data_IF_122187921835
#
_entry.id   IF_122187921835
#
_cell.length_a   1.000
_cell.length_b   1.000
_cell.length_c   1.000
_cell.angle_alpha   90.00
_cell.angle_beta   90.00
_cell.angle_gamma   90.00
#
_symmetry.space_group_name_H-M   'P 1'
#
loop_
_entity.id
_entity.type
_entity.pdbx_description
1 polymer ?
#
# COMPACT_ATOMS: atom_id res chain seq x y z
N UNK A 1 -54.79 -33.39 60.95
CA UNK A 1 -55.85 -32.78 61.60
C UNK A 1 -55.97 -31.21 60.88
N UNK A 2 -56.96 -31.46 60.31
CA UNK A 2 -57.39 -29.48 60.50
C UNK A 2 -55.93 -28.41 59.74
N UNK A 3 -56.65 -27.71 58.64
CA UNK A 3 -56.73 -26.16 58.37
C UNK A 3 -56.17 -25.23 59.24
N UNK A 4 -55.56 -23.78 58.04
CA UNK A 4 -56.55 -23.18 57.55
C UNK A 4 -55.80 -22.10 56.75
N UNK A 5 -56.60 -21.49 55.93
CA UNK A 5 -56.77 -20.81 54.85
C UNK A 5 -56.14 -19.33 55.15
N UNK A 6 -55.60 -18.74 54.38
CA UNK A 6 -55.80 -16.85 54.70
C UNK A 6 -55.26 -16.82 53.06
N UNK A 7 -55.99 -16.10 52.35
CA UNK A 7 -55.92 -15.41 51.02
C UNK A 7 -55.14 -13.88 51.64
N UNK A 8 -54.25 -13.72 50.74
CA UNK A 8 -54.16 -12.13 50.57
C UNK A 8 -53.87 -11.50 49.29
N UNK A 9 -55.19 -11.14 48.37
CA UNK A 9 -54.88 -10.50 46.99
C UNK A 9 -53.50 -9.36 47.03
N UNK A 10 -52.45 -9.37 46.46
CA UNK A 10 -51.69 -8.41 45.77
C UNK A 10 -52.19 -7.67 44.83
N UNK A 11 -52.07 -6.23 44.85
CA UNK A 11 -52.56 -5.66 43.48
C UNK A 11 -51.42 -5.68 42.30
N UNK A 12 -51.84 -6.09 41.70
CA UNK A 12 -51.04 -5.50 40.35
C UNK A 12 -50.73 -3.97 39.78
N UNK A 13 -49.74 -3.34 40.62
CA UNK A 13 -49.07 -2.13 39.64
C UNK A 13 -48.69 -1.85 38.36
N UNK A 14 -49.05 -1.24 37.34
CA UNK A 14 -48.49 -1.48 35.99
C UNK A 14 -47.12 -0.80 36.20
N UNK A 15 -46.49 -1.57 35.26
CA UNK A 15 -44.94 -1.17 35.60
C UNK A 15 -44.76 -0.41 34.14
N UNK A 16 -44.42 0.61 33.82
CA UNK A 16 -44.33 1.92 32.75
C UNK A 16 -42.90 1.20 32.56
N UNK A 17 -43.07 0.45 31.02
CA UNK A 17 -41.88 0.44 30.39
C UNK A 17 -41.48 1.78 29.56
N UNK A 18 -40.30 1.73 30.75
CA UNK A 18 -39.12 3.00 30.12
C UNK A 18 -38.31 2.41 28.38
N UNK A 19 -39.21 2.97 27.51
CA UNK A 19 -37.97 2.67 26.36
C UNK A 19 -36.98 4.18 26.34
N UNK A 20 -35.67 3.41 26.43
CA UNK A 20 -34.39 3.57 26.50
C UNK A 20 -33.90 3.62 25.24
N UNK A 21 -34.31 4.49 24.25
CA UNK A 21 -33.82 4.72 23.00
C UNK A 21 -32.38 4.97 23.15
N UNK A 22 -31.40 3.84 22.48
CA UNK A 22 -30.18 3.71 21.82
C UNK A 22 -29.98 4.59 21.07
N UNK A 23 -29.52 5.86 20.78
CA UNK A 23 -28.67 6.86 20.27
C UNK A 23 -27.63 5.58 19.80
N UNK A 24 -27.74 4.87 18.55
CA UNK A 24 -26.44 4.67 17.55
C UNK A 24 -25.71 5.46 17.27
N UNK A 25 -24.63 6.16 17.58
CA UNK A 25 -24.07 7.30 17.22
C UNK A 25 -23.43 7.01 15.55
N UNK A 26 -23.52 7.77 14.61
CA UNK A 26 -23.05 8.80 13.61
C UNK A 26 -22.14 7.54 12.82
N UNK A 27 -21.95 6.73 13.09
CA UNK A 27 -21.00 5.41 11.57
C UNK A 27 -21.70 5.64 10.50
N UNK A 28 -22.92 5.76 10.49
CA UNK A 28 -23.58 5.29 9.05
C UNK A 28 -22.69 6.65 8.27
N UNK A 29 -22.40 8.13 8.43
CA UNK A 29 -22.58 9.41 8.01
C UNK A 29 -21.16 9.25 7.18
N UNK A 30 -20.06 8.76 8.15
CA UNK A 30 -18.69 8.18 7.16
C UNK A 30 -18.41 7.34 5.91
N UNK A 31 -19.21 6.24 6.00
CA UNK A 31 -19.82 4.85 4.72
C UNK A 31 -20.58 5.73 3.68
N UNK A 32 -21.49 6.61 4.47
CA UNK A 32 -22.66 7.11 3.38
C UNK A 32 -21.80 8.26 2.88
N UNK A 33 -21.18 9.22 3.44
CA UNK A 33 -20.51 10.36 2.57
C UNK A 33 -19.06 9.69 1.34
N UNK A 34 -18.70 8.23 1.93
CA UNK A 34 -17.61 7.38 0.80
C UNK A 34 -18.35 7.00 -0.32
N UNK A 35 -19.85 6.73 0.17
CA UNK A 35 -20.36 6.35 -1.40
C UNK A 35 -21.22 6.92 -1.91
N UNK A 36 -20.77 8.73 -1.55
CA UNK A 36 -21.26 9.60 -2.29
C UNK A 36 -20.16 10.39 -2.88
N UNK A 37 -19.17 10.57 -2.16
CA UNK A 37 -17.59 10.84 -2.59
C UNK A 37 -16.96 10.15 -3.79
N UNK A 38 -17.26 9.06 -4.15
CA UNK A 38 -16.89 8.32 -5.45
C UNK A 38 -17.73 8.29 -6.45
N UNK A 39 -18.79 9.14 -6.19
CA UNK A 39 -19.56 9.56 -7.82
C UNK A 39 -19.66 10.54 -8.10
N UNK A 40 -18.71 11.77 -7.90
CA UNK A 40 -18.54 12.72 -8.87
C UNK A 40 -17.52 12.45 -10.22
N UNK A 41 -18.03 12.83 -10.62
CA UNK A 41 -17.04 12.58 -11.92
C UNK A 41 -16.17 13.99 -12.16
N UNK A 42 -14.44 13.73 -12.75
CA UNK A 42 -13.68 14.83 -12.87
C UNK A 42 -13.20 14.59 -14.52
N UNK A 43 -13.90 15.05 -15.59
CA UNK A 43 -14.13 15.30 -16.87
C UNK A 43 -12.99 15.41 -17.69
N UNK A 44 -11.70 16.40 -16.74
CA UNK A 44 -10.34 16.34 -16.73
C UNK A 44 -9.80 15.11 -16.58
N UNK A 45 -9.71 14.78 -15.35
CA UNK A 45 -9.33 13.33 -15.36
C UNK A 45 -9.74 12.42 -16.07
N UNK A 46 -10.64 12.25 -16.49
CA UNK A 46 -11.21 11.29 -17.32
C UNK A 46 -10.64 11.59 -18.98
N UNK A 47 -10.87 12.52 -19.15
CA UNK A 47 -10.03 12.95 -20.38
C UNK A 47 -8.28 12.78 -20.79
N UNK A 48 -7.82 12.79 -19.34
CA UNK A 48 -6.28 12.59 -19.32
C UNK A 48 -6.45 10.65 -19.58
N UNK A 49 -6.95 10.20 -18.51
CA UNK A 49 -6.99 8.80 -18.57
C UNK A 49 -7.43 7.97 -20.08
N UNK A 50 -8.13 8.91 -21.16
CA UNK A 50 -8.63 8.09 -22.00
C UNK A 50 -7.34 8.35 -22.86
N UNK A 51 -7.05 10.21 -23.49
CA UNK A 51 -6.18 10.19 -23.81
C UNK A 51 -4.64 9.79 -23.57
N UNK A 52 -4.36 9.41 -22.55
CA UNK A 52 -3.20 8.79 -22.15
C UNK A 52 -3.32 6.70 -22.57
N UNK A 53 -4.43 6.31 -22.48
CA UNK A 53 -4.80 4.91 -22.69
C UNK A 53 -4.18 4.73 -24.29
N UNK A 54 -5.28 5.87 -25.27
CA UNK A 54 -4.54 6.06 -26.68
C UNK A 54 -3.40 6.24 -27.24
N UNK A 55 -2.92 7.13 -26.42
CA UNK A 55 -1.12 7.27 -27.00
C UNK A 55 -0.61 6.80 -26.79
N UNK A 56 -0.59 5.72 -25.72
CA UNK A 56 1.00 5.02 -24.91
C UNK A 56 0.07 3.20 -25.33
N UNK A 57 -1.06 3.07 -25.72
CA UNK A 57 -1.45 1.90 -26.14
C UNK A 57 -1.46 1.21 -24.99
N UNK A 58 -2.43 1.44 -23.53
CA UNK A 58 -2.84 0.86 -22.67
C UNK A 58 -4.20 0.32 -22.63
N UNK A 59 -4.31 -0.81 -22.35
CA UNK A 59 -5.48 -1.75 -22.35
C UNK A 59 -6.51 -1.37 -21.09
N UNK A 60 -6.11 -0.86 -20.41
CA UNK A 60 -7.20 -0.59 -18.88
C UNK A 60 -5.99 0.63 -17.99
N UNK A 61 -6.86 1.59 -17.59
CA UNK A 61 -6.10 2.43 -16.40
C UNK A 61 -7.36 2.53 -15.33
N UNK A 62 -7.16 2.68 -14.30
CA UNK A 62 -7.72 3.03 -13.16
C UNK A 62 -7.17 4.15 -12.69
N UNK A 63 -7.63 5.61 -12.59
CA UNK A 63 -7.27 6.66 -11.83
C UNK A 63 -8.01 7.44 -10.59
N UNK A 64 -7.56 7.63 -9.39
CA UNK A 64 -8.43 8.03 -8.54
C UNK A 64 -7.50 9.59 -8.00
N UNK A 65 -8.54 10.59 -7.99
CA UNK A 65 -8.19 12.28 -7.36
C UNK A 65 -7.63 11.71 -6.32
N UNK A 66 -7.34 12.83 -5.55
CA UNK A 66 -7.40 13.18 -4.05
C UNK A 66 -7.60 14.77 -4.21
N UNK A 67 -8.12 15.59 -3.47
CA UNK A 67 -8.67 17.09 -3.27
C UNK A 67 -8.56 17.01 -1.85
N UNK A 68 -8.05 17.85 -1.11
CA UNK A 68 -8.15 18.69 0.00
C UNK A 68 -8.68 17.83 0.73
N UNK A 69 -7.93 16.50 1.03
CA UNK A 69 -8.10 15.39 1.71
C UNK A 69 -9.14 14.85 1.62
N UNK A 70 -9.81 14.65 0.86
CA UNK A 70 -10.53 14.22 0.33
C UNK A 70 -11.02 13.49 -0.93
N UNK A 71 -11.78 11.79 -1.66
CA UNK A 71 -11.67 11.25 -2.74
C UNK A 71 -12.59 12.13 -3.52
N UNK A 72 -12.12 12.83 -4.47
CA UNK A 72 -12.81 13.48 -5.44
C UNK A 72 -13.57 12.80 -6.50
N UNK A 73 -12.69 11.98 -7.55
CA UNK A 73 -13.12 11.20 -8.18
C UNK A 73 -12.78 10.10 -8.36
N UNK A 74 -13.17 8.76 -8.75
CA UNK A 74 -12.45 7.64 -9.68
C UNK A 74 -13.19 7.52 -10.72
N UNK A 75 -11.87 7.53 -11.85
CA UNK A 75 -12.01 7.34 -13.27
C UNK A 75 -11.53 5.97 -13.73
N UNK A 76 -11.93 5.45 -14.74
CA UNK A 76 -11.55 4.33 -15.27
C UNK A 76 -11.91 4.32 -16.74
N UNK A 77 -10.84 3.91 -17.15
CA UNK A 77 -11.17 3.85 -18.91
C UNK A 77 -10.25 2.25 -19.76
N UNK A 78 -11.25 1.83 -20.40
CA UNK A 78 -10.90 0.59 -21.11
C UNK A 78 -10.93 -0.79 -20.75
N UNK A 79 -10.13 -1.85 -20.83
CA UNK A 79 -10.93 -3.14 -20.56
C UNK A 79 -9.46 -3.70 -19.68
N UNK A 80 -10.41 -4.55 -18.46
CA UNK A 80 -9.42 -5.08 -17.71
C UNK A 80 -8.71 -6.18 -18.19
N UNK A 81 -9.64 -6.95 -19.39
CA UNK A 81 -9.59 -8.25 -19.70
C UNK A 81 -9.74 -7.92 -21.07
N UNK A 82 -8.91 -7.93 -22.58
CA UNK A 82 -9.51 -7.39 -23.91
C UNK A 82 -9.54 -9.06 -24.60
N UNK A 83 -9.29 -10.14 -23.74
CA UNK A 83 -9.87 -11.51 -24.47
C UNK A 83 -11.42 -11.39 -24.25
N UNK A 84 -11.56 -11.13 -22.91
CA UNK A 84 -13.18 -11.45 -22.36
C UNK A 84 -13.91 -10.45 -22.89
N UNK A 85 -13.89 -9.34 -23.21
CA UNK A 85 -14.08 -7.50 -23.53
C UNK A 85 -14.92 -7.39 -21.92
N UNK A 86 -13.82 -8.07 -21.01
CA UNK A 86 -14.53 -7.19 -19.75
C UNK A 86 -13.82 -5.51 -19.30
N UNK A 87 -14.81 -4.38 -19.08
CA UNK A 87 -13.77 -3.45 -18.71
C UNK A 87 -13.39 -3.08 -17.01
N UNK A 88 -12.56 -2.53 -17.64
CA UNK A 88 -12.40 -1.37 -15.92
C UNK A 88 -13.22 -1.16 -15.23
N UNK A 89 -13.42 -1.24 -13.78
CA UNK A 89 -14.17 -1.00 -12.80
C UNK A 89 -13.29 -0.38 -11.79
N UNK A 90 -13.73 0.39 -10.70
CA UNK A 90 -13.43 1.02 -9.75
C UNK A 90 -13.36 -0.33 -8.73
N UNK A 91 -13.85 -1.74 -8.73
CA UNK A 91 -13.42 -2.68 -8.46
C UNK A 91 -12.44 -3.21 -8.69
N UNK A 92 -11.73 -3.50 -9.89
CA UNK A 92 -10.68 -3.96 -10.52
C UNK A 92 -9.78 -4.50 -9.60
N UNK A 93 -8.73 -5.58 -9.43
CA UNK A 93 -7.87 -5.94 -8.77
C UNK A 93 -6.69 -5.36 -9.70
N UNK A 94 -5.70 -5.14 -9.00
CA UNK A 94 -4.46 -5.00 -10.00
C UNK A 94 -3.44 -5.50 -9.03
N UNK A 95 -2.09 -6.04 -9.96
CA UNK A 95 -1.18 -6.35 -9.16
C UNK A 95 -0.65 -4.96 -9.24
N UNK A 96 -0.90 -4.89 -7.55
CA UNK A 96 0.15 -3.73 -7.26
C UNK A 96 1.56 -3.62 -6.64
N UNK A 97 2.34 -4.66 -6.54
CA UNK A 97 3.66 -5.04 -6.30
C UNK A 97 4.06 -4.51 -5.36
N UNK A 98 5.39 -3.68 -5.63
CA UNK A 98 5.89 -2.47 -5.30
C UNK A 98 5.24 -1.68 -4.12
N UNK A 99 4.02 -1.39 -4.44
CA UNK A 99 3.45 -0.29 -3.63
C UNK A 99 2.82 -0.94 -2.39
N UNK A 100 3.28 -1.79 -1.68
CA UNK A 100 2.66 -2.82 -0.67
C UNK A 100 4.06 -2.06 0.14
N UNK A 101 5.26 -1.73 -0.58
CA UNK A 101 6.15 -1.32 0.52
C UNK A 101 5.95 -0.42 1.58
N UNK A 102 5.18 1.07 1.01
CA UNK A 102 4.64 2.28 1.60
C UNK A 102 3.68 1.41 2.70
N UNK A 103 3.16 0.44 2.77
CA UNK A 103 2.07 -0.15 3.70
C UNK A 103 2.20 -1.04 4.89
N UNK A 104 3.37 -1.52 4.35
CA UNK A 104 4.33 -2.08 5.30
C UNK A 104 5.06 -1.43 6.45
N UNK A 105 5.92 -0.88 5.65
CA UNK A 105 6.83 0.44 6.23
C UNK A 105 6.08 1.42 7.18
N UNK A 106 4.50 1.63 6.85
CA UNK A 106 3.52 2.31 7.99
C UNK A 106 3.32 1.24 9.21
N UNK A 107 3.33 -0.09 8.60
CA UNK A 107 2.96 -1.12 9.64
C UNK A 107 4.00 -1.08 10.89
N UNK A 108 5.57 -1.46 10.41
CA UNK A 108 6.71 -1.57 10.85
C UNK A 108 6.77 0.12 11.94
N UNK A 109 6.41 1.02 11.36
CA UNK A 109 6.65 2.39 11.89
C UNK A 109 5.83 2.51 13.14
N UNK A 110 4.14 2.28 12.87
CA UNK A 110 3.02 1.91 13.96
C UNK A 110 3.60 1.04 15.14
N UNK A 111 4.27 -0.25 14.61
CA UNK A 111 4.71 -1.25 15.69
C UNK A 111 6.01 -0.07 16.74
N UNK A 112 6.82 0.26 16.13
CA UNK A 112 7.57 1.46 16.63
C UNK A 112 7.35 2.15 17.54
N UNK A 113 6.09 3.09 17.22
CA UNK A 113 5.58 4.16 17.68
C UNK A 113 4.96 3.59 19.14
N UNK A 114 4.29 2.47 18.77
CA UNK A 114 3.56 1.65 19.99
C UNK A 114 4.93 1.45 21.19
N UNK A 115 6.31 1.30 20.90
CA UNK A 115 6.88 0.65 21.63
C UNK A 115 7.77 -0.44 21.94
N UNK A 116 7.11 -1.59 20.74
CA UNK A 116 7.24 -3.35 20.41
C UNK A 116 8.22 -3.34 20.06
N UNK A 117 9.00 -2.49 18.73
CA UNK A 117 10.15 -2.64 17.88
C UNK A 117 10.71 -1.34 17.49
N UNK A 118 12.62 -1.68 17.73
CA UNK A 118 13.29 -0.63 17.48
C UNK A 118 13.87 -0.68 16.22
N UNK A 119 13.49 0.30 15.38
CA UNK A 119 13.89 0.24 14.01
C UNK A 119 14.89 0.43 13.44
N UNK A 120 15.74 0.85 14.48
CA UNK A 120 17.67 1.73 14.77
C UNK A 120 18.14 0.06 15.10
N UNK A 121 17.88 -0.81 16.06
CA UNK A 121 18.41 -1.91 16.09
C UNK A 121 18.73 -2.38 14.83
N UNK A 122 19.73 -3.34 14.89
CA UNK A 122 20.03 -4.85 14.26
C UNK A 122 19.48 -5.62 14.23
N UNK A 123 18.59 -5.96 12.85
CA UNK A 123 17.95 -7.08 12.83
C UNK A 123 18.24 -8.13 13.16
N UNK A 124 19.44 -9.10 12.51
CA UNK A 124 19.80 -9.88 13.55
C UNK A 124 19.47 -10.40 15.01
N UNK A 125 19.89 -8.70 15.84
CA UNK A 125 19.47 -9.23 17.12
C UNK A 125 18.22 -9.39 17.44
N UNK A 126 17.22 -9.64 16.75
CA UNK A 126 15.54 -10.05 16.55
C UNK A 126 15.38 -11.72 15.95
N UNK A 127 16.26 -11.50 14.30
CA UNK A 127 16.03 -12.85 13.94
C UNK A 127 17.60 -13.08 13.94
N UNK A 128 18.03 -14.51 14.11
CA UNK A 128 19.52 -14.78 14.22
C UNK A 128 19.45 -15.40 12.96
N UNK A 129 20.89 -15.18 11.92
CA UNK A 129 21.07 -15.85 11.27
C UNK A 129 21.43 -17.69 10.94
N UNK A 130 21.25 -18.61 10.03
CA UNK A 130 20.11 -18.49 9.07
C UNK A 130 18.91 -18.15 9.18
N UNK A 131 18.18 -17.21 8.14
CA UNK A 131 17.11 -16.99 8.09
C UNK A 131 16.27 -18.08 7.30
N UNK A 132 14.73 -18.52 7.03
CA UNK A 132 13.92 -18.81 6.17
C UNK A 132 13.96 -17.66 5.28
N UNK A 133 14.55 -17.58 3.38
CA UNK A 133 14.38 -17.01 2.96
C UNK A 133 12.97 -16.99 1.84
N UNK A 134 12.10 -16.32 0.95
CA UNK A 134 11.00 -16.65 -0.07
C UNK A 134 11.86 -16.43 -0.88
N UNK A 135 12.27 -17.48 -1.84
CA UNK A 135 12.96 -17.40 -3.14
C UNK A 135 11.71 -17.05 -4.18
N UNK A 136 10.23 -17.83 -3.98
CA UNK A 136 9.48 -17.78 -4.91
C UNK A 136 7.90 -18.05 -4.01
N UNK A 137 7.17 -16.78 -4.26
CA UNK A 137 6.00 -15.92 -3.76
C UNK A 137 4.97 -17.49 -4.34
N UNK A 138 5.17 -18.10 -5.21
CA UNK A 138 3.97 -18.85 -6.28
C UNK A 138 4.43 -20.41 -5.43
N UNK A 139 5.56 -20.41 -4.87
CA UNK A 139 5.63 -21.95 -4.12
C UNK A 139 5.33 -21.70 -3.11
N UNK A 140 4.39 -22.99 -2.39
CA UNK A 140 4.42 -23.43 -1.29
C UNK A 140 5.40 -23.97 -0.35
N UNK A 141 6.75 -24.06 -0.80
CA UNK A 141 7.88 -24.39 0.18
C UNK A 141 8.68 -22.92 0.24
N UNK A 142 8.83 -22.52 1.88
CA UNK A 142 9.92 -21.46 1.55
C UNK A 142 11.11 -22.39 1.29
N UNK A 143 12.76 -21.35 0.90
CA UNK A 143 13.86 -21.74 0.90
C UNK A 143 14.78 -21.48 2.36
N UNK A 144 15.15 -22.10 2.70
CA UNK A 144 16.35 -21.83 3.75
C UNK A 144 17.83 -21.77 2.51
N UNK A 145 18.49 -20.08 3.56
CA UNK A 145 19.76 -19.74 3.10
C UNK A 145 20.31 -19.53 4.39
N UNK A 146 21.81 -19.49 4.32
CA UNK A 146 22.75 -19.09 5.24
C UNK A 146 23.06 -18.12 4.63
N UNK A 147 22.89 -16.88 5.89
CA UNK A 147 23.62 -15.75 5.57
C UNK A 147 24.81 -15.67 6.23
N UNK A 148 25.92 -15.28 5.66
CA UNK A 148 27.36 -15.07 6.24
C UNK A 148 27.71 -13.75 6.10
N UNK A 149 27.55 -12.47 6.18
CA UNK A 149 28.14 -11.30 5.73
C UNK A 149 28.38 -10.48 7.25
N UNK A 150 29.46 -10.48 8.23
CA UNK A 150 29.61 -9.35 9.75
C UNK A 150 28.80 -7.84 9.27
N UNK A 151 29.03 -7.64 8.42
CA UNK A 151 27.91 -6.19 7.90
C UNK A 151 26.72 -6.68 7.59
N UNK A 152 26.15 -7.71 8.22
CA UNK A 152 24.75 -7.79 8.41
C UNK A 152 24.39 -7.09 10.20
N UNK A 153 25.35 -7.19 10.73
CA UNK A 153 25.16 -6.33 12.37
C UNK A 153 24.47 -4.89 11.90
N UNK A 154 25.03 -4.44 10.81
CA UNK A 154 24.81 -3.35 10.62
C UNK A 154 23.22 -2.50 9.68
N UNK A 155 22.86 -3.71 9.19
CA UNK A 155 21.30 -3.80 9.01
C UNK A 155 20.17 -3.38 10.14
N UNK A 156 19.41 -2.59 9.77
CA UNK A 156 18.20 -1.93 10.36
C UNK A 156 17.01 -1.84 9.52
N UNK A 157 16.05 -1.74 10.73
CA UNK A 157 14.80 -1.68 9.69
C UNK A 157 14.52 0.08 8.68
N UNK A 158 15.14 1.08 9.76
CA UNK A 158 15.17 1.94 8.92
C UNK A 158 16.18 1.93 7.56
N UNK A 159 17.26 1.10 7.52
CA UNK A 159 18.30 1.04 6.42
C UNK A 159 17.54 0.64 5.13
N UNK A 160 16.78 -0.58 5.82
CA UNK A 160 15.78 -1.41 4.85
C UNK A 160 14.67 -0.49 4.03
N UNK A 161 13.72 0.49 5.11
CA UNK A 161 12.48 0.91 4.56
C UNK A 161 13.38 2.19 3.83
N UNK A 162 14.57 2.56 4.11
CA UNK A 162 15.32 3.70 2.96
C UNK A 162 16.25 3.59 1.72
N UNK A 163 15.84 1.82 1.52
CA UNK A 163 16.93 1.09 0.63
C UNK A 163 18.42 1.50 0.85
N UNK A 164 19.12 1.58 2.04
CA UNK A 164 20.23 1.94 2.62
C UNK A 164 21.01 0.35 3.03
N UNK A 165 20.35 -0.63 2.55
CA UNK A 165 20.49 -1.49 3.46
C UNK A 165 21.94 -2.61 3.15
N UNK A 166 22.38 -2.06 1.56
CA UNK A 166 23.32 -2.47 1.02
C UNK A 166 22.85 -3.98 0.24
N UNK A 167 21.64 -4.65 0.81
CA UNK A 167 20.94 -5.57 0.40
C UNK A 167 21.07 -5.79 -1.26
N UNK A 168 20.99 -6.74 -2.19
CA UNK A 168 20.76 -6.49 -3.92
C UNK A 168 19.08 -6.27 -4.01
N UNK A 169 18.46 -5.64 -5.13
CA UNK A 169 16.95 -6.20 -5.50
C UNK A 169 17.15 -7.10 -5.30
N UNK A 170 17.17 -8.32 -6.06
CA UNK A 170 16.89 -9.76 -5.87
C UNK A 170 17.99 -10.23 -6.05
N UNK A 171 18.43 -11.41 -4.73
CA UNK A 171 19.36 -12.35 -5.00
C UNK A 171 18.56 -13.26 -6.21
N UNK A 172 17.56 -13.96 -6.29
CA UNK A 172 17.10 -15.23 -7.19
C UNK A 172 17.72 -15.74 -6.65
N UNK A 173 18.28 -16.80 -7.71
CA UNK A 173 19.54 -18.28 -7.44
C UNK A 173 20.53 -17.75 -6.72
N UNK A 174 20.78 -16.98 -6.34
CA UNK A 174 22.39 -17.04 -5.95
C UNK A 174 22.22 -15.96 -4.27
N UNK A 175 23.04 -16.63 -3.75
CA UNK A 175 23.53 -16.78 -2.11
C UNK A 175 23.47 -14.86 -1.84
N UNK A 176 22.66 -14.71 -0.49
CA UNK A 176 21.99 -13.22 -0.78
C UNK A 176 23.69 -12.94 0.31
N UNK A 177 23.87 -11.97 -0.67
CA UNK A 177 25.11 -11.12 -0.04
C UNK A 177 25.29 -9.76 -0.11
N UNK A 178 25.69 -8.63 0.39
CA UNK A 178 25.46 -7.44 0.81
C UNK A 178 26.41 -7.16 -0.07
N UNK A 179 25.70 -6.25 -1.12
CA UNK A 179 26.69 -5.28 -2.68
C UNK A 179 27.35 -4.40 -2.04
N UNK A 180 26.67 -3.27 -0.80
CA UNK A 180 27.25 -2.19 -0.31
C UNK A 180 27.44 -2.66 0.61
N UNK A 181 27.97 -1.55 1.67
CA UNK A 181 28.12 -1.30 2.73
C UNK A 181 26.69 -1.08 3.52
N UNK A 182 26.61 -1.18 4.57
CA UNK A 182 24.77 -0.54 4.98
C UNK A 182 25.19 0.72 5.49
N UNK A 183 24.10 1.69 4.84
CA UNK A 183 24.39 3.00 5.15
C UNK A 183 24.88 3.58 4.09
N UNK A 184 25.82 3.09 2.95
CA UNK A 184 26.84 3.93 2.06
C UNK A 184 25.85 4.50 1.19
N UNK A 185 24.82 4.22 0.95
CA UNK A 185 24.43 4.85 -0.59
C UNK A 185 22.48 4.18 -0.82
N UNK A 186 21.68 5.14 -1.00
CA UNK A 186 20.44 4.47 -1.62
C UNK A 186 20.68 3.48 -2.87
N UNK A 187 20.27 2.20 -2.79
CA UNK A 187 20.28 1.16 -3.47
C UNK A 187 18.46 0.55 -3.57
N UNK A 188 18.08 0.89 -4.18
CA UNK A 188 16.19 -0.28 -4.09
C UNK A 188 16.51 -1.67 -3.76
N UNK A 189 15.94 -2.48 -2.83
CA UNK A 189 16.35 -3.61 -2.96
C UNK A 189 14.66 -4.11 -1.89
N UNK A 190 14.27 -5.23 -2.71
CA UNK A 190 12.97 -6.06 -2.31
C UNK A 190 13.61 -7.23 -1.40
N UNK A 191 14.74 -7.63 -1.58
CA UNK A 191 15.39 -8.57 -0.63
C UNK A 191 15.36 -8.08 0.74
N UNK A 192 15.52 -6.88 1.14
CA UNK A 192 15.51 -6.13 2.53
C UNK A 192 14.60 -6.14 3.08
N UNK A 193 13.20 -5.78 2.03
CA UNK A 193 11.86 -5.71 2.96
C UNK A 193 11.24 -7.62 3.45
N UNK A 194 12.13 -8.14 2.29
CA UNK A 194 11.99 -9.39 2.53
C UNK A 194 12.49 -9.91 4.05
N UNK A 195 13.80 -9.53 4.43
CA UNK A 195 14.16 -9.95 5.94
C UNK A 195 13.42 -9.06 6.85
N UNK A 196 12.88 -8.45 6.68
CA UNK A 196 11.84 -7.00 7.47
C UNK A 196 11.20 -8.15 7.84
N UNK A 197 10.60 -8.30 6.95
CA UNK A 197 9.25 -8.95 6.94
C UNK A 197 9.45 -10.16 7.59
N UNK A 198 10.39 -10.77 7.85
CA UNK A 198 10.71 -12.37 8.48
C UNK A 198 11.07 -11.74 10.01
N UNK A 199 11.66 -10.91 10.29
CA UNK A 199 12.58 -10.26 11.45
C UNK A 199 10.58 -10.00 12.62
N UNK A 200 10.25 -9.19 11.79
CA UNK A 200 8.78 -8.61 12.25
C UNK A 200 7.57 -9.83 12.11
N UNK A 201 7.78 -10.82 11.50
CA UNK A 201 7.17 -12.04 11.99
C UNK A 201 7.09 -12.67 13.04
N UNK A 202 8.95 -12.51 13.58
CA UNK A 202 9.56 -13.37 14.74
C UNK A 202 9.13 -12.39 15.43
N UNK A 203 9.19 -11.18 16.10
CA UNK A 203 8.94 -10.04 16.80
C UNK A 203 7.98 -10.29 17.00
N UNK A 204 6.62 -10.22 16.74
CA UNK A 204 5.24 -10.01 16.89
C UNK A 204 4.20 -11.51 17.50
N UNK A 205 5.41 -12.86 16.76
CA UNK A 205 4.72 -14.25 16.68
C UNK A 205 3.27 -14.32 15.59
N UNK A 206 3.01 -12.99 14.84
CA UNK A 206 1.85 -12.84 13.93
C UNK A 206 2.57 -13.30 12.59
N UNK A 207 1.65 -13.39 11.79
CA UNK A 207 1.37 -14.32 10.35
C UNK A 207 1.51 -12.54 9.94
N UNK A 208 2.43 -12.51 8.45
CA UNK A 208 2.13 -11.28 8.36
C UNK A 208 1.37 -10.42 7.43
N UNK A 209 0.23 -11.69 7.23
CA UNK A 209 -1.27 -11.21 6.64
C UNK A 209 -2.47 -10.76 7.54
N UNK A 210 -2.00 -11.52 9.32
CA UNK A 210 -2.45 -11.28 9.92
C UNK A 210 -2.25 -9.66 10.68
N UNK A 211 -0.94 -9.18 10.67
CA UNK A 211 0.06 -7.97 10.66
C UNK A 211 -0.93 -6.88 10.00
N UNK A 212 -0.57 -7.05 8.78
CA UNK A 212 -0.70 -6.00 8.11
C UNK A 212 -2.45 -5.75 7.76
N UNK A 213 -3.22 -6.64 8.16
CA UNK A 213 -4.67 -6.49 8.02
C UNK A 213 -5.03 -5.74 9.07
N UNK A 214 -4.41 -5.75 10.48
CA UNK A 214 -4.77 -5.12 11.39
C UNK A 214 -4.43 -3.80 12.01
N UNK A 215 -2.73 -3.73 11.27
CA UNK A 215 -2.03 -2.67 11.33
C UNK A 215 -2.61 -0.99 10.55
N UNK A 216 -2.97 -1.94 9.13
CA UNK A 216 -3.08 -0.97 8.01
C UNK A 216 -4.37 -1.04 7.42
N UNK A 217 -4.92 -2.35 6.72
CA UNK A 217 -5.46 -2.81 5.60
C UNK A 217 -7.24 -2.76 6.21
N UNK A 218 -7.61 -3.12 7.49
CA UNK A 218 -8.55 -2.52 8.35
C UNK A 218 -8.60 -1.12 8.34
N UNK A 219 -7.58 -0.58 9.46
CA UNK A 219 -7.48 0.82 9.80
C UNK A 219 -7.85 2.07 8.68
N UNK A 220 -7.12 1.45 7.12
CA UNK A 220 -7.17 2.30 5.82
C UNK A 220 -8.31 2.01 4.80
N UNK A 221 -9.50 0.68 5.42
CA UNK A 221 -10.52 0.61 5.07
C UNK A 221 -10.67 -0.12 3.25
N UNK A 222 -9.07 -1.03 3.66
CA UNK A 222 -8.95 -1.67 2.04
C UNK A 222 -9.55 -3.14 2.02
N UNK A 223 -10.55 -3.12 2.07
CA UNK A 223 -11.21 -4.49 2.10
C UNK A 223 -10.81 -5.64 0.69
N UNK A 224 -10.68 -4.94 -0.50
CA UNK A 224 -10.59 -5.76 -1.29
C UNK A 224 -8.97 -6.08 -1.75
N UNK A 225 -8.31 -5.56 -0.67
CA UNK A 225 -6.55 -5.92 -0.74
C UNK A 225 -6.17 -6.96 -0.03
N UNK A 226 -5.41 -7.54 -0.62
CA UNK A 226 -4.57 -8.78 0.12
C UNK A 226 -3.05 -8.70 -0.45
N UNK A 227 -2.07 -9.65 0.19
CA UNK A 227 -0.76 -9.74 -0.13
C UNK A 227 -0.83 -11.47 -0.51
N UNK A 228 -1.60 -11.86 -0.65
CA UNK A 228 -1.82 -13.15 -1.32
C UNK A 228 -3.24 -13.32 -1.80
N UNK A 229 -2.82 -14.03 -3.01
CA UNK A 229 -4.37 -14.67 -4.15
C UNK A 229 -5.50 -14.84 -3.00
N UNK A 230 -6.48 -14.29 -3.59
CA UNK A 230 -8.51 -14.64 -2.77
C UNK A 230 -8.77 -15.09 -3.55
N UNK A 231 -9.66 -16.19 -4.36
CA UNK A 231 -10.62 -16.83 -4.93
C UNK A 231 -11.69 -16.14 -4.99
N UNK A 232 -11.77 -15.23 -4.26
CA UNK A 232 -12.90 -13.52 -4.77
C UNK A 232 -12.46 -12.60 -5.47
N UNK A 233 -11.05 -12.88 -5.96
CA UNK A 233 -10.48 -11.79 -7.14
C UNK A 233 -10.53 -12.24 -8.67
N UNK A 234 -10.72 -13.63 -8.71
CA UNK A 234 -10.59 -13.74 -9.88
C UNK A 234 -11.66 -13.72 -10.94
N UNK A 235 -12.78 -13.06 -10.82
CA UNK A 235 -14.04 -12.47 -11.30
C UNK A 235 -13.38 -10.60 -11.90
N UNK A 236 -12.47 -9.44 -10.92
CA UNK A 236 -12.25 -8.37 -11.02
C UNK A 236 -10.62 -8.89 -11.59
N UNK A 237 -10.03 -9.81 -11.70
CA UNK A 237 -8.60 -9.22 -11.46
C UNK A 237 -8.52 -8.71 -12.99
N UNK A 238 -7.66 -8.14 -13.66
CA UNK A 238 -6.99 -7.40 -14.69
C UNK A 238 -6.11 -8.60 -15.05
N UNK A 239 -5.91 -9.12 -16.36
CA UNK A 239 -4.93 -9.43 -16.99
C UNK A 239 -4.15 -8.06 -17.12
N UNK A 240 -2.79 -8.71 -17.29
CA UNK A 240 -1.28 -8.01 -17.44
C UNK A 240 -1.36 -7.86 -19.35
N UNK A 241 -0.77 -6.92 -19.32
CA UNK A 241 -0.32 -6.48 -20.86
C UNK A 241 1.09 -6.48 -21.01
N UNK A 242 1.87 -7.05 -22.01
CA UNK A 242 3.62 -6.46 -22.04
C UNK A 242 3.59 -5.00 -22.79
N UNK A 243 4.97 -4.49 -23.15
CA UNK A 243 4.89 -3.55 -23.64
C UNK A 243 4.51 -3.16 -25.39
N UNK A 244 4.47 -4.74 -25.51
CA UNK A 244 4.02 -4.92 -26.93
C UNK A 244 2.35 -5.01 -26.94
N UNK A 245 1.98 -5.02 -26.22
CA UNK A 245 -0.16 -5.55 -25.27
C UNK A 245 0.07 -7.22 -25.87
N UNK A 246 0.69 -7.70 -25.43
CA UNK A 246 0.80 -9.34 -25.81
C UNK A 246 0.26 -9.43 -23.80
N UNK A 247 -1.00 -10.41 -23.78
CA UNK A 247 -1.26 -10.53 -22.38
C UNK A 247 -0.17 -11.33 -21.86
N UNK A 248 0.31 -11.51 -20.38
CA UNK A 248 1.17 -12.21 -19.76
C UNK A 248 0.56 -12.99 -18.41
N UNK A 249 1.06 -13.58 -17.88
CA UNK A 249 0.41 -14.77 -17.34
C UNK A 249 0.04 -13.96 -15.92
N UNK A 250 -1.24 -14.43 -15.44
CA UNK A 250 -1.08 -13.80 -14.13
C UNK A 250 -0.50 -14.56 -12.76
N UNK A 251 -0.05 -13.87 -12.11
CA UNK A 251 0.50 -14.87 -10.77
C UNK A 251 -0.27 -15.20 -9.68
N UNK A 252 -0.35 -16.13 -8.78
CA UNK A 252 -1.25 -16.33 -8.33
C UNK A 252 -0.08 -16.80 -6.63
N UNK A 253 -0.08 -15.35 -6.38
CA UNK A 253 0.82 -15.36 -4.84
C UNK A 253 0.30 -16.28 -3.89
N UNK A 254 1.15 -17.60 -3.40
CA UNK A 254 0.53 -18.49 -2.32
C UNK A 254 0.88 -18.11 -1.10
N UNK A 255 1.91 -17.12 -0.98
CA UNK A 255 2.54 -16.50 0.28
C UNK A 255 2.51 -14.93 0.19
N UNK A 256 2.70 -14.62 1.41
CA UNK A 256 2.99 -12.43 0.66
C UNK A 256 4.36 -12.47 1.09
N UNK A 257 4.43 -11.55 0.33
CA UNK A 257 5.75 -10.82 0.45
C UNK A 257 5.55 -9.43 -0.03
N UNK A 258 6.29 -8.60 1.05
CA UNK A 258 5.87 -7.18 1.65
C UNK A 258 6.15 -6.46 0.11
N UNK A 259 6.77 -6.40 -0.47
CA UNK A 259 7.55 -5.82 -1.50
C UNK A 259 7.16 -5.82 -2.85
N UNK A 260 6.17 -7.49 -2.87
CA UNK A 260 6.14 -7.80 -4.27
C UNK A 260 4.57 -8.34 -4.97
N UNK A 261 4.01 -8.50 -3.17
CA UNK A 261 2.71 -9.26 -3.66
C UNK A 261 1.42 -8.45 -3.61
N UNK A 262 0.85 -7.46 -3.84
CA UNK A 262 0.37 -6.52 -3.21
C UNK A 262 -0.95 -7.00 -4.43
N UNK A 263 -1.85 -7.35 -3.53
CA UNK A 263 -3.18 -7.15 -4.72
C UNK A 263 -4.14 -5.95 -4.31
N UNK A 264 -4.84 -5.24 -5.22
CA UNK A 264 -5.78 -4.08 -4.44
C UNK A 264 -6.38 -3.42 -5.87
N UNK A 265 -7.67 -2.47 -5.47
CA UNK A 265 -8.28 -2.05 -6.42
C UNK A 265 -7.89 -0.42 -6.04
N UNK A 266 -8.39 0.16 -6.66
CA UNK A 266 -7.98 1.44 -7.59
C UNK A 266 -8.23 2.70 -6.02
N UNK A 267 -9.57 2.09 -5.70
CA UNK A 267 -10.35 2.76 -4.01
C UNK A 267 -9.71 2.74 -3.15
N UNK A 268 -8.99 1.13 -2.49
CA UNK A 268 -8.83 0.60 -1.54
C UNK A 268 -7.18 1.37 -1.33
N UNK A 269 -6.72 1.45 -2.64
CA UNK A 269 -4.94 2.62 -2.56
C UNK A 269 -5.49 4.01 -2.02
N UNK A 270 -6.45 4.53 -3.05
CA UNK A 270 -6.52 5.94 -2.44
C UNK A 270 -7.04 5.98 -1.37
N UNK A 271 -7.65 5.26 -0.62
CA UNK A 271 -8.44 5.23 0.83
C UNK A 271 -6.84 5.02 1.81
N UNK A 272 -6.27 4.16 1.68
CA UNK A 272 -5.01 4.13 2.26
C UNK A 272 -4.19 5.63 2.09
N UNK A 273 -3.99 6.45 0.58
CA UNK A 273 -3.24 7.46 0.90
C UNK A 273 -4.49 8.40 1.18
N UNK A 274 -5.82 8.62 1.38
CA UNK A 274 -6.38 9.23 2.31
C UNK A 274 -5.92 9.00 3.99
N UNK A 275 -5.80 7.76 4.40
CA UNK A 275 -5.66 7.79 5.98
C UNK A 275 -4.32 8.24 6.20
N UNK A 276 -3.52 8.21 5.11
CA UNK A 276 -2.02 9.14 5.07
C UNK A 276 -1.82 10.66 5.48
N UNK A 277 -2.66 11.17 4.58
CA UNK A 277 -2.96 12.77 4.36
C UNK A 277 -4.06 12.87 5.37
N UNK A 278 -4.70 12.64 6.38
CA UNK A 278 -5.87 12.43 8.05
C UNK A 278 -4.93 13.03 8.79
N UNK A 279 -4.99 13.91 9.56
CA UNK A 279 -4.47 14.61 10.63
C UNK A 279 -4.96 13.78 11.69
N UNK A 280 -4.59 13.66 12.55
CA UNK A 280 -4.97 12.54 13.86
C UNK A 280 -4.66 12.89 14.86
N UNK A 281 -4.39 13.80 15.32
CA UNK A 281 -3.89 14.66 16.22
C UNK A 281 -3.91 13.52 18.04
N UNK A 282 -4.69 13.08 18.33
CA UNK A 282 -5.55 11.99 18.96
C UNK A 282 -4.88 10.61 18.97
N UNK A 283 -4.45 10.13 18.04
CA UNK A 283 -3.94 8.86 17.45
C UNK A 283 -2.35 9.29 17.06
N UNK A 284 -1.43 9.50 18.73
CA UNK A 284 -0.14 9.54 18.34
C UNK A 284 0.98 8.81 18.07
N UNK A 285 0.63 7.40 17.96
CA UNK A 285 1.28 6.66 17.11
C UNK A 285 1.22 6.72 15.44
N UNK A 286 -0.05 6.83 15.23
CA UNK A 286 -0.35 7.06 14.01
C UNK A 286 0.45 8.12 13.06
N UNK A 287 0.29 9.25 13.99
CA UNK A 287 0.79 10.53 13.34
C UNK A 287 2.30 10.49 13.36
N UNK A 288 2.68 9.78 14.08
CA UNK A 288 4.48 9.74 14.08
C UNK A 288 4.97 8.69 13.40
N UNK A 289 4.06 7.52 13.21
CA UNK A 289 4.34 6.85 11.83
C UNK A 289 4.39 7.16 10.56
N UNK A 290 3.68 7.92 10.44
CA UNK A 290 3.16 9.30 9.15
C UNK A 290 4.55 9.93 9.25
N UNK A 291 4.74 10.59 9.70
CA UNK A 291 5.88 11.66 10.42
C UNK A 291 7.01 10.96 9.80
N UNK A 292 7.32 9.74 10.21
CA UNK A 292 8.65 9.22 9.97
C UNK A 292 8.85 7.99 8.65
N UNK A 293 7.77 8.49 8.41
CA UNK A 293 6.82 7.23 7.00
C UNK A 293 7.29 8.67 5.77
N UNK A 294 7.55 9.77 6.03
CA UNK A 294 7.55 11.08 5.07
C UNK A 294 8.59 11.57 5.55
N UNK A 295 9.30 11.57 6.01
CA UNK A 295 10.64 12.23 6.59
C UNK A 295 11.68 11.98 5.71
N UNK A 296 12.28 12.70 5.24
CA UNK A 296 13.80 13.11 4.00
C UNK A 296 14.82 12.24 4.98
N UNK A 297 15.20 10.95 4.42
CA UNK A 297 16.01 10.16 5.57
C UNK A 297 17.26 9.94 4.29
N UNK A 298 17.26 9.86 3.10
CA UNK A 298 18.45 9.99 2.14
C UNK A 298 18.46 10.45 0.87
N UNK A 299 19.05 11.04 0.51
CA UNK A 299 18.94 11.67 -0.84
C UNK A 299 19.52 10.37 -2.05
N UNK A 300 18.59 10.22 -2.80
CA UNK A 300 18.78 9.72 -4.40
C UNK A 300 19.63 10.41 -5.35
N UNK A 301 20.57 9.63 -5.78
CA UNK A 301 21.73 10.11 -6.80
C UNK A 301 20.91 9.56 -8.14
N UNK A 302 20.05 10.69 -8.43
CA UNK A 302 19.19 10.55 -10.08
C UNK A 302 19.29 12.02 -10.55
N UNK A 303 19.21 11.58 -12.02
CA UNK A 303 19.35 12.61 -12.90
C UNK A 303 18.15 13.84 -12.91
N UNK A 304 17.16 13.54 -11.99
CA UNK A 304 16.67 14.31 -10.80
C UNK A 304 16.64 14.04 -9.49
N UNK A 305 17.37 15.35 -8.58
CA UNK A 305 17.32 14.88 -7.87
C UNK A 305 16.27 14.78 -6.92
N UNK A 306 15.69 13.47 -5.89
CA UNK A 306 14.82 13.52 -5.15
C UNK A 306 15.63 12.74 -3.54
N UNK A 307 14.79 13.07 -2.43
CA UNK A 307 15.01 12.35 -1.36
C UNK A 307 14.22 10.55 -1.23
N UNK A 308 14.72 10.08 -0.37
CA UNK A 308 13.65 8.57 0.11
C UNK A 308 13.48 8.84 1.46
N UNK A 309 11.89 8.89 1.73
CA UNK A 309 11.84 8.25 3.53
C UNK A 309 11.98 7.35 3.62
N UNK A 310 10.74 6.27 4.83
CA UNK A 310 10.80 5.25 4.92
C UNK A 310 9.79 4.25 3.97
N UNK A 311 9.74 4.10 2.96
CA UNK A 311 8.65 3.62 2.71
C UNK A 311 8.51 4.27 1.49
N UNK A 312 8.86 5.61 0.81
CA UNK A 312 7.95 6.34 0.11
C UNK A 312 9.44 7.44 -0.84
N UNK A 313 9.56 7.58 -1.94
CA UNK A 313 10.21 9.11 -2.67
C UNK A 313 10.04 9.81 -1.71
N UNK A 314 10.24 10.99 -1.83
CA UNK A 314 10.14 12.43 -1.37
C UNK A 314 10.42 13.34 -2.57
N UNK A 315 9.98 14.01 -3.19
CA UNK A 315 9.68 14.85 -4.45
C UNK A 315 9.52 16.71 -3.35
N UNK A 316 10.61 17.45 -3.37
CA UNK A 316 10.73 18.41 -2.77
C UNK A 316 10.05 19.53 -4.15
N UNK A 317 8.75 19.96 -4.16
CA UNK A 317 8.49 21.32 -5.10
C UNK A 317 7.95 22.53 -4.37
N UNK A 318 8.83 23.76 -4.29
CA UNK A 318 8.84 24.80 -4.32
C UNK A 318 8.59 24.44 -2.78
N UNK A 319 7.56 25.17 -1.78
CA UNK A 319 7.59 24.60 -0.55
C UNK A 319 6.62 23.50 -0.07
N UNK A 320 6.47 22.68 -0.70
CA UNK A 320 6.00 21.62 -0.39
C UNK A 320 6.60 20.46 -0.78
N UNK A 321 6.40 19.26 0.13
CA UNK A 321 6.80 18.06 -0.05
C UNK A 321 5.54 16.92 -0.76
N UNK A 322 5.88 16.44 -1.82
CA UNK A 322 5.00 15.13 -2.08
C UNK A 322 6.24 13.81 -2.00
N UNK A 323 4.87 13.27 -1.66
CA UNK A 323 5.57 11.85 -1.24
C UNK A 323 4.90 10.86 -2.50
N UNK A 324 5.84 9.80 -3.14
CA UNK A 324 5.50 9.29 -3.98
C UNK A 324 5.88 8.08 -4.31
N UNK A 325 5.51 6.62 -4.95
CA UNK A 325 5.55 5.19 -5.32
C UNK A 325 5.49 4.52 -6.34
N UNK A 326 6.14 3.77 -6.88
CA UNK A 326 5.69 3.09 -8.50
C UNK A 326 5.59 1.65 -8.19
N UNK A 327 4.74 0.85 -9.13
CA UNK A 327 5.11 -0.48 -9.19
C UNK A 327 5.92 -0.93 -10.38
N UNK A 328 5.92 -1.50 -11.21
CA UNK A 328 7.05 -1.37 -12.50
C UNK A 328 7.25 -3.25 -12.51
N UNK A 329 6.20 -4.13 -13.12
CA UNK A 329 6.44 -4.74 -13.64
C UNK A 329 6.13 -5.18 -14.78
N UNK A 330 6.07 -6.54 -15.61
CA UNK A 330 6.05 -6.46 -17.18
C UNK A 330 4.52 -5.98 -17.74
N UNK A 331 3.59 -6.69 -17.07
CA UNK A 331 2.14 -6.37 -17.38
C UNK A 331 1.55 -5.14 -16.33
N UNK A 332 2.10 -4.78 -15.70
CA UNK A 332 1.33 -3.34 -13.90
C UNK A 332 1.96 -2.93 -13.92
N UNK A 333 1.96 -1.80 -14.41
CA UNK A 333 2.72 -0.51 -13.91
C UNK A 333 1.60 0.54 -13.06
N UNK A 334 2.09 1.25 -12.10
CA UNK A 334 1.19 2.24 -11.30
C UNK A 334 1.91 3.13 -10.72
N UNK A 335 1.20 4.22 -9.97
CA UNK A 335 2.42 5.38 -9.55
C UNK A 335 0.85 6.18 -8.93
N UNK A 336 2.10 6.65 -7.74
CA UNK A 336 0.84 7.01 -6.71
C UNK A 336 2.18 8.64 -6.52
N UNK A 337 1.31 9.94 -6.14
CA UNK A 337 1.95 10.77 -5.74
C UNK A 337 1.25 11.69 -5.21
N UNK A 338 1.16 12.15 -3.71
CA UNK A 338 0.57 12.97 -3.34
C UNK A 338 1.40 13.90 -2.10
N UNK A 339 0.74 15.16 -1.60
CA UNK A 339 0.82 15.71 -0.50
C UNK A 339 -0.06 16.06 0.44
N UNK A 340 0.90 15.71 1.52
CA UNK A 340 -0.26 16.17 3.06
C UNK A 340 -0.30 17.07 3.31
N UNK A 341 0.33 18.21 2.87
CA UNK A 341 0.16 20.12 3.27
C UNK A 341 -1.24 20.31 2.19
N UNK A 342 -1.05 20.20 1.35
CA UNK A 342 -2.15 20.57 0.31
C UNK A 342 -3.20 19.60 0.32
N UNK A 343 -3.15 18.49 0.86
CA UNK A 343 -4.34 17.08 1.13
C UNK A 343 -4.68 16.33 -0.32
N UNK A 344 -3.28 17.08 -1.58
CA UNK A 344 -3.96 16.03 -2.96
C UNK A 344 -3.22 15.00 -3.58
N UNK A 345 -3.66 14.65 -4.07
CA UNK A 345 -2.72 13.32 -4.56
C UNK A 345 -3.67 12.78 -6.15
N UNK A 346 -2.60 11.87 -6.56
CA UNK A 346 -3.47 10.78 -7.58
C UNK A 346 -3.08 9.67 -7.63
N UNK A 347 -3.36 9.05 -7.50
CA UNK A 347 -3.18 7.13 -7.62
C UNK A 347 -3.46 6.63 -9.12
N UNK A 348 -2.62 6.11 -9.63
CA UNK A 348 -3.06 5.82 -11.26
C UNK A 348 -2.39 4.42 -11.10
N UNK A 349 -3.43 2.97 -11.83
CA UNK A 349 -3.13 1.60 -11.90
C UNK A 349 -4.12 1.72 -13.52
N UNK A 350 -2.62 0.70 -13.87
CA UNK A 350 -2.62 0.14 -15.60
C UNK A 350 -2.35 -1.22 -15.29
N UNK A 351 -2.69 -1.94 -16.80
CA UNK A 351 -2.50 -3.13 -16.52
C UNK A 351 -1.75 -3.32 -17.95
N UNK A 352 -0.34 -2.54 -17.91
CA UNK A 352 0.37 -2.54 -19.10
C UNK A 352 1.79 -2.43 -18.53
N UNK A 353 2.69 -2.45 -19.66
CA UNK A 353 4.11 -2.61 -19.17
C UNK A 353 4.08 -1.18 -20.21
N UNK A 354 3.58 -0.50 -20.53
CA UNK A 354 3.49 0.94 -20.58
C UNK A 354 2.94 2.25 -19.88
N UNK A 355 2.88 2.18 -18.57
CA UNK A 355 1.73 2.36 -17.54
C UNK A 355 2.31 3.38 -17.13
N UNK A 356 3.64 3.86 -16.81
CA UNK A 356 4.45 5.19 -16.34
C UNK A 356 4.12 6.04 -17.24
N UNK A 357 4.29 5.51 -18.51
CA UNK A 357 4.67 6.45 -19.84
C UNK A 357 3.61 7.44 -19.89
N UNK A 358 2.23 7.09 -18.94
CA UNK A 358 0.84 8.03 -19.13
C UNK A 358 0.77 8.76 -17.67
N UNK A 359 1.85 8.66 -17.19
CA UNK A 359 1.76 9.36 -15.28
C UNK A 359 1.98 10.97 -15.49
N UNK A 360 2.66 11.38 -16.88
CA UNK A 360 2.90 12.76 -16.62
C UNK A 360 1.43 13.73 -17.48
N UNK A 361 1.14 12.94 -18.18
CA UNK A 361 -0.22 13.53 -18.57
C UNK A 361 -1.36 13.60 -17.44
N UNK A 362 -1.38 12.47 -17.26
CA UNK A 362 -2.40 12.57 -15.98
C UNK A 362 -2.36 13.16 -14.75
N UNK A 363 -1.18 13.17 -14.59
CA UNK A 363 -0.95 14.39 -13.46
C UNK A 363 -0.52 15.91 -13.82
N UNK A 364 -0.41 15.98 -15.07
CA UNK A 364 -0.42 17.41 -15.42
C UNK A 364 -1.68 18.07 -15.45
N UNK A 365 -2.67 17.16 -15.47
CA UNK A 365 -4.35 17.35 -15.95
C UNK A 365 -4.70 17.47 -14.78
N UNK A 366 -4.40 16.98 -13.24
CA UNK A 366 -4.94 17.14 -12.39
C UNK A 366 -4.19 17.52 -11.60
N UNK A 367 -2.72 17.19 -10.71
CA UNK A 367 -2.50 17.79 -9.72
C UNK A 367 -1.71 19.15 -9.84
N UNK A 368 -1.40 19.28 -11.80
CA UNK A 368 -0.41 20.82 -12.64
C UNK A 368 0.39 20.79 -11.93
N UNK A 369 1.33 22.02 -12.00
CA UNK A 369 2.76 21.75 -12.16
C UNK A 369 3.40 20.87 -12.53
N UNK A 370 5.00 21.48 -11.97
CA UNK A 370 5.87 20.92 -12.73
C UNK A 370 6.31 19.80 -11.21
N UNK A 371 6.74 17.98 -11.98
CA UNK A 371 6.96 17.44 -10.59
C UNK A 371 8.34 17.16 -11.34
N UNK A 372 9.19 17.15 -11.21
CA UNK A 372 10.18 16.66 -11.66
C UNK A 372 10.16 15.36 -11.49
N UNK A 373 10.27 14.15 -10.89
CA UNK A 373 10.25 12.79 -10.39
C UNK A 373 9.61 12.30 -11.57
N UNK A 374 8.73 12.92 -12.28
CA UNK A 374 8.18 12.25 -13.49
C UNK A 374 9.42 12.05 -14.91
N UNK A 375 10.44 12.75 -14.59
CA UNK A 375 11.59 12.62 -15.84
C UNK A 375 13.03 12.13 -14.83
N UNK A 376 12.89 10.97 -13.70
CA UNK A 376 13.85 10.61 -13.10
C UNK A 376 14.12 9.22 -13.92
N UNK A 377 15.29 8.48 -13.87
CA UNK A 377 15.64 7.37 -14.23
C UNK A 377 14.78 6.19 -13.23
N UNK A 378 14.44 6.61 -12.01
CA UNK A 378 14.17 5.88 -10.93
C UNK A 378 12.42 5.12 -11.77
N UNK A 379 11.86 6.27 -12.46
CA UNK A 379 10.35 5.87 -12.65
C UNK A 379 10.58 5.18 -14.42
N UNK A 380 12.11 5.40 -14.99
CA UNK A 380 11.79 5.16 -16.37
C UNK A 380 12.59 3.67 -16.16
N UNK A 381 13.78 3.41 -15.70
CA UNK A 381 14.80 2.36 -15.32
C UNK A 381 13.89 1.28 -15.51
N UNK A 382 14.34 0.08 -16.13
CA UNK A 382 14.07 -1.36 -16.37
C UNK A 382 14.25 -1.71 -15.10
#
# INVERSE_FOLDING_TARGET
MRRWHQNTRRAFLPASLCVFGVLLPAASSAAQRDRQAGQETSPALQRAISGAAKKYKIPGIAAALIEHGQLRAVEVFGMRDQKSNAPVTANTIFEAGSLGEPLYAYSVLLLSAEGRFNPGAPLPSYLPLPYLRDLDPTSASPATESLYDPRFNQVTAIRVMNHTSGMPDWARNQHLRLQLAPGQKWSYSNEGYLYLQRVVEHVTGESFGAFVAHSILGPAGMAHSSFVWQEAYASDMATGYDRSGAPIEMHRYLRPAAATTLYTSIRDYAHFILYLLASAPAQRAHESAVSLLLNPTVAVDDAVPFSWGLGFGLEKNGNDLFFFHREKSSGFQSFVIASRKTGSGVVIFTNSGNGLDAASDIIAATLGGNHPILKSVFLHSQ
#
